data_IF_936873352171
#
_entry.id   IF_936873352171
#
_cell.length_a   1.000
_cell.length_b   1.000
_cell.length_c   1.000
_cell.angle_alpha   90.00
_cell.angle_beta   90.00
_cell.angle_gamma   90.00
#
_symmetry.space_group_name_H-M   'P 1'
#
loop_
_entity.id
_entity.type
_entity.pdbx_description
1 polymer ?
#
# COMPACT_ATOMS: atom_id res chain seq x y z
N UNK A 1 8.52 -3.85 -25.93
CA UNK A 1 7.72 -2.97 -24.77
C UNK A 1 8.97 -1.88 -24.21
N UNK A 2 9.13 -0.62 -24.55
CA UNK A 2 9.79 0.50 -23.95
C UNK A 2 9.39 0.48 -22.40
N UNK A 3 10.36 0.12 -21.68
CA UNK A 3 10.51 0.25 -20.22
C UNK A 3 10.79 1.85 -19.94
N UNK A 4 9.99 2.16 -18.88
CA UNK A 4 10.26 3.70 -18.39
C UNK A 4 11.11 3.34 -17.09
N UNK A 5 11.99 3.56 -17.39
CA UNK A 5 13.43 3.09 -16.28
C UNK A 5 13.55 3.95 -15.24
N UNK A 6 13.07 5.45 -15.13
CA UNK A 6 12.59 5.73 -13.83
C UNK A 6 11.66 5.13 -12.66
N UNK A 7 10.84 4.82 -13.55
CA UNK A 7 9.09 3.39 -12.68
C UNK A 7 9.78 2.38 -12.51
N UNK A 8 10.91 1.78 -12.76
CA UNK A 8 11.19 0.37 -12.71
C UNK A 8 11.66 0.57 -11.01
N UNK A 9 11.25 -0.69 -10.45
CA UNK A 9 11.26 -1.29 -8.84
C UNK A 9 11.72 -2.28 -9.00
N UNK A 10 12.61 -2.34 -8.18
CA UNK A 10 12.93 -4.31 -8.38
C UNK A 10 12.85 -4.47 -6.86
N UNK A 11 11.84 -5.62 -6.18
CA UNK A 11 11.03 -6.03 -4.85
C UNK A 11 12.34 -7.58 -5.30
N UNK A 12 12.93 -7.18 -4.27
CA UNK A 12 14.02 -9.15 -4.10
C UNK A 12 12.96 -9.59 -3.32
N UNK A 13 12.62 -11.26 -3.63
CA UNK A 13 11.83 -11.98 -3.06
C UNK A 13 13.26 -13.01 -2.40
N UNK A 14 12.86 -14.14 -1.57
CA UNK A 14 13.93 -15.23 -1.24
C UNK A 14 14.21 -15.02 0.34
N UNK A 15 15.61 -15.15 0.98
CA UNK A 15 15.66 -15.43 2.30
C UNK A 15 16.65 -13.84 2.43
N UNK A 16 16.41 -13.63 3.97
CA UNK A 16 17.19 -12.38 3.76
C UNK A 16 18.77 -12.16 3.46
N UNK A 17 19.36 -13.14 3.77
CA UNK A 17 20.90 -12.89 3.06
C UNK A 17 20.84 -12.82 1.74
N UNK A 18 20.22 -12.97 1.12
CA UNK A 18 19.71 -13.16 -0.31
C UNK A 18 19.72 -11.52 -0.61
N UNK A 19 18.35 -11.03 -0.22
CA UNK A 19 18.29 -10.11 -0.19
C UNK A 19 19.08 -9.11 -0.07
N UNK A 20 19.60 -8.97 1.03
CA UNK A 20 20.78 -7.89 1.98
C UNK A 20 22.07 -8.11 0.74
N UNK A 21 22.57 -8.99 -0.09
CA UNK A 21 23.75 -9.24 -1.23
C UNK A 21 23.40 -8.82 -2.50
N UNK A 22 21.48 -8.53 -2.62
CA UNK A 22 21.41 -8.06 -3.91
C UNK A 22 21.46 -6.64 -3.92
N UNK A 23 20.79 -6.03 -2.66
CA UNK A 23 20.81 -4.79 -1.74
C UNK A 23 22.34 -4.01 -2.19
N UNK A 24 23.39 -4.86 -1.57
CA UNK A 24 24.44 -4.32 -1.75
C UNK A 24 25.39 -4.63 -3.02
N UNK A 25 25.35 -5.77 -3.32
CA UNK A 25 26.11 -5.56 -4.62
C UNK A 25 25.16 -5.40 -6.19
N UNK A 26 24.29 -5.69 -5.74
CA UNK A 26 23.27 -5.45 -7.15
C UNK A 26 23.45 -6.11 -8.29
N UNK A 27 24.11 -7.17 -7.55
CA UNK A 27 23.91 -8.60 -8.45
C UNK A 27 22.95 -9.66 -8.11
N UNK A 28 22.45 -10.07 -9.47
CA UNK A 28 21.16 -11.06 -9.10
C UNK A 28 22.04 -12.16 -9.34
N UNK A 29 23.06 -12.69 -9.77
CA UNK A 29 23.85 -13.97 -9.63
C UNK A 29 25.23 -13.61 -9.70
N UNK A 30 26.39 -14.49 -9.43
CA UNK A 30 27.70 -13.99 -9.73
C UNK A 30 28.33 -13.74 -10.92
N UNK A 31 27.99 -14.25 -12.15
CA UNK A 31 28.24 -14.13 -13.51
C UNK A 31 27.30 -12.96 -14.38
N UNK A 32 25.66 -12.51 -13.52
CA UNK A 32 25.05 -12.12 -14.39
C UNK A 32 25.41 -10.44 -14.86
N UNK A 33 24.38 -9.57 -15.41
CA UNK A 33 24.23 -8.12 -15.39
C UNK A 33 24.20 -7.50 -14.30
N UNK A 34 25.00 -6.24 -13.94
CA UNK A 34 24.50 -5.77 -13.04
C UNK A 34 23.39 -4.95 -12.99
N UNK A 35 22.20 -4.70 -12.23
CA UNK A 35 21.18 -3.69 -11.76
C UNK A 35 22.12 -2.31 -12.38
N UNK A 36 21.06 -1.94 -13.53
CA UNK A 36 21.91 -0.13 -13.37
C UNK A 36 21.90 0.38 -12.15
N UNK A 37 22.18 1.14 -11.28
CA UNK A 37 22.28 2.16 -10.62
C UNK A 37 20.87 3.05 -10.47
N UNK A 38 20.29 3.40 -11.77
CA UNK A 38 18.97 3.77 -11.77
C UNK A 38 17.84 3.63 -11.66
N UNK A 39 18.02 2.30 -11.40
CA UNK A 39 16.68 1.15 -10.91
C UNK A 39 17.05 1.26 -9.32
N UNK A 40 15.77 1.54 -8.98
CA UNK A 40 15.81 1.35 -7.23
C UNK A 40 15.39 -0.14 -6.73
N UNK A 41 15.98 -0.51 -6.43
CA UNK A 41 15.77 -1.85 -5.54
C UNK A 41 15.36 -1.27 -3.87
N UNK A 42 13.92 -2.09 -3.81
CA UNK A 42 13.30 -1.78 -2.08
C UNK A 42 14.17 -2.83 -1.25
N UNK A 43 14.01 -2.19 -0.29
CA UNK A 43 14.76 -2.91 0.76
C UNK A 43 13.63 -3.05 1.86
N UNK A 44 14.09 -4.41 3.12
CA UNK A 44 13.86 -4.62 3.94
C UNK A 44 12.83 -3.56 5.09
N UNK A 45 11.35 -3.64 5.05
CA UNK A 45 11.16 -2.92 5.88
C UNK A 45 10.62 -1.72 5.06
N UNK A 46 11.19 -1.78 3.72
CA UNK A 46 10.61 -1.01 2.60
C UNK A 46 9.36 -0.95 2.13
N UNK A 47 8.40 -0.31 1.83
CA UNK A 47 7.26 -0.50 0.87
C UNK A 47 7.67 0.02 -0.94
N UNK A 48 7.07 -0.49 -1.81
CA UNK A 48 6.82 0.27 -3.07
C UNK A 48 5.32 -0.02 -3.64
N UNK A 49 5.17 1.23 -4.15
CA UNK A 49 3.09 0.36 -4.51
C UNK A 49 3.69 0.22 -5.78
N UNK A 50 2.35 -0.93 -5.86
CA UNK A 50 1.92 -1.63 -7.47
C UNK A 50 0.85 -1.60 -7.71
N UNK A 51 0.29 -1.27 -8.55
CA UNK A 51 -1.28 -1.07 -8.87
C UNK A 51 -1.92 -0.57 -7.47
N UNK A 52 -1.71 0.18 -7.09
CA UNK A 52 -2.63 0.59 -5.69
C UNK A 52 -2.61 -0.03 -4.42
N UNK A 53 -1.74 -1.36 -4.33
CA UNK A 53 -1.16 -1.82 -3.42
C UNK A 53 0.23 -1.43 -3.44
N UNK A 54 0.15 -2.22 -2.18
CA UNK A 54 1.75 -1.80 -1.50
C UNK A 54 2.63 -3.37 -1.25
N UNK A 55 3.67 -3.70 -1.97
CA UNK A 55 4.66 -4.67 -1.78
C UNK A 55 6.06 -4.31 -0.96
N UNK A 56 6.68 -4.96 -0.24
CA UNK A 56 7.85 -5.19 0.42
C UNK A 56 7.98 -6.22 1.52
N UNK A 57 9.41 -6.73 1.95
CA UNK A 57 9.60 -7.58 2.71
C UNK A 57 9.53 -7.11 4.01
N UNK A 58 8.96 -7.32 4.95
CA UNK A 58 9.00 -7.02 6.45
C UNK A 58 8.29 -5.62 6.79
N UNK A 59 7.35 -6.01 6.03
CA UNK A 59 6.47 -4.26 6.00
C UNK A 59 5.61 -4.41 6.82
N UNK A 60 5.05 -3.53 7.72
CA UNK A 60 4.13 -3.26 8.69
C UNK A 60 2.90 -2.94 8.05
N UNK A 61 1.60 -4.32 8.15
CA UNK A 61 0.74 -3.62 6.98
C UNK A 61 -0.49 -2.62 7.55
N UNK A 62 -0.21 -2.25 9.47
CA UNK A 62 -1.18 -1.15 9.58
C UNK A 62 -0.69 0.15 9.17
N UNK A 63 0.51 0.76 8.97
CA UNK A 63 0.79 1.85 8.42
C UNK A 63 0.15 2.52 7.17
N UNK A 64 0.20 0.86 6.14
CA UNK A 64 -0.24 1.20 4.45
C UNK A 64 -1.55 2.06 4.84
N UNK A 65 -2.50 1.73 5.83
CA UNK A 65 -3.76 2.00 5.61
C UNK A 65 -3.82 3.25 6.12
N UNK A 66 -3.38 3.90 7.25
CA UNK A 66 -3.22 5.38 8.02
C UNK A 66 -3.54 6.55 6.84
N UNK A 67 -3.15 6.56 5.52
CA UNK A 67 -3.24 7.67 4.79
C UNK A 67 -4.90 7.56 4.18
N UNK A 68 -5.03 6.40 4.42
CA UNK A 68 -6.67 6.18 3.63
C UNK A 68 -7.85 6.08 4.78
N UNK A 69 -7.65 5.80 5.76
CA UNK A 69 -8.16 6.09 7.02
C UNK A 69 -8.77 7.51 7.29
N UNK A 70 -7.30 8.50 7.50
CA UNK A 70 -7.34 9.97 7.63
C UNK A 70 -8.14 10.18 6.19
N UNK A 71 -8.15 10.12 5.19
CA UNK A 71 -9.11 10.72 3.84
C UNK A 71 -10.64 10.37 4.08
N UNK A 72 -10.76 8.98 4.82
CA UNK A 72 -12.49 8.66 4.87
C UNK A 72 -12.78 9.43 6.35
N UNK A 73 -11.98 9.65 7.69
CA UNK A 73 -12.57 10.68 8.50
C UNK A 73 -12.90 12.12 8.22
N UNK A 74 -11.74 12.40 7.11
CA UNK A 74 -12.32 13.53 7.00
C UNK A 74 -13.53 13.72 6.29
N UNK A 75 -13.86 12.97 4.96
CA UNK A 75 -14.53 13.14 4.06
C UNK A 75 -16.14 12.49 5.30
N UNK A 76 -16.07 11.52 5.92
CA UNK A 76 -17.24 11.62 6.83
C UNK A 76 -17.57 12.24 7.62
N UNK A 77 -16.84 13.41 8.00
CA UNK A 77 -16.87 14.55 9.05
C UNK A 77 -17.22 15.54 7.75
N UNK A 78 -17.07 15.58 6.76
CA UNK A 78 -16.87 16.80 6.05
C UNK A 78 -18.69 16.91 6.06
N UNK A 79 -19.35 15.18 5.18
CA UNK A 79 -20.22 14.99 4.97
C UNK A 79 -21.72 15.51 6.18
N UNK A 80 -20.74 15.01 7.52
CA UNK A 80 -22.09 15.02 8.60
C UNK A 80 -22.17 16.63 9.28
N UNK A 81 -21.72 17.39 8.85
CA UNK A 81 -22.04 18.80 8.50
C UNK A 81 -23.65 18.58 7.70
N UNK A 82 -23.44 18.39 6.83
CA UNK A 82 -24.71 18.94 5.81
C UNK A 82 -25.98 17.92 7.00
N UNK A 83 -26.09 17.28 8.07
CA UNK A 83 -26.85 16.31 8.82
C UNK A 83 -27.54 15.58 7.74
N UNK A 84 -27.16 14.62 7.25
CA UNK A 84 -27.73 13.87 6.15
C UNK A 84 -28.68 12.75 6.86
N UNK A 85 -29.67 12.56 6.13
CA UNK A 85 -30.51 11.29 6.96
C UNK A 85 -30.32 9.59 6.73
N UNK A 86 -31.06 9.02 7.41
CA UNK A 86 -30.44 7.79 7.62
C UNK A 86 -29.74 6.85 6.09
N UNK A 87 -30.83 7.28 4.90
CA UNK A 87 -30.12 6.69 3.63
C UNK A 87 -29.19 7.28 2.86
N UNK A 88 -29.21 8.78 3.80
CA UNK A 88 -27.89 9.68 2.89
C UNK A 88 -26.51 9.30 3.65
N UNK A 89 -26.61 8.42 5.12
CA UNK A 89 -25.71 8.08 5.91
C UNK A 89 -24.92 6.96 4.42
N UNK A 90 -25.85 5.87 5.16
CA UNK A 90 -25.92 4.67 4.24
C UNK A 90 -25.24 5.07 2.81
N UNK A 91 -25.52 5.35 1.83
CA UNK A 91 -25.53 6.20 0.92
C UNK A 91 -23.69 6.34 0.99
N UNK A 92 -23.64 7.12 1.67
CA UNK A 92 -22.06 7.89 1.87
C UNK A 92 -20.79 6.54 2.51
N UNK A 93 -21.34 6.06 3.44
CA UNK A 93 -20.53 4.86 4.24
C UNK A 93 -19.83 4.04 2.65
N UNK A 94 -20.81 3.94 1.89
CA UNK A 94 -20.71 2.89 0.85
C UNK A 94 -20.26 3.96 -0.46
N UNK A 95 -20.29 4.88 -0.86
CA UNK A 95 -19.49 5.68 -1.49
C UNK A 95 -18.38 5.62 -1.35
N UNK A 96 -17.63 6.21 0.69
CA UNK A 96 -16.22 6.73 0.76
C UNK A 96 -15.37 5.67 1.37
N UNK A 97 -16.04 4.36 2.15
CA UNK A 97 -15.76 3.96 2.79
C UNK A 97 -15.86 2.42 1.66
N UNK A 98 -16.80 1.88 1.27
CA UNK A 98 -16.54 1.10 -0.03
C UNK A 98 -15.89 0.74 -0.80
N UNK A 99 -16.19 2.48 -2.09
CA UNK A 99 -15.06 3.04 -3.13
C UNK A 99 -13.46 3.28 -2.75
N UNK A 100 -13.41 3.39 -1.61
CA UNK A 100 -12.06 3.49 -1.23
C UNK A 100 -11.56 2.44 -0.78
N UNK A 101 -11.96 1.38 -0.26
CA UNK A 101 -11.08 0.66 0.93
C UNK A 101 -11.86 -0.95 -0.07
N UNK A 102 -12.55 -1.00 -0.75
CA UNK A 102 -12.84 -2.56 -1.13
C UNK A 102 -11.76 -3.24 -2.14
N UNK A 103 -11.47 -2.41 -2.82
CA UNK A 103 -10.07 -2.46 -3.65
C UNK A 103 -8.90 -3.44 -2.95
N UNK A 104 -8.61 -2.64 -2.16
CA UNK A 104 -7.01 -2.50 -1.44
C UNK A 104 -7.41 -3.74 -0.52
N UNK A 105 -8.72 -4.08 0.44
CA UNK A 105 -9.07 -5.41 1.34
C UNK A 105 -8.82 -6.43 0.59
N UNK A 106 -9.21 -6.65 -0.88
CA UNK A 106 -9.28 -7.96 -1.43
C UNK A 106 -7.98 -8.16 -2.11
N UNK A 107 -6.92 -6.87 -2.54
CA UNK A 107 -5.50 -7.60 -2.81
C UNK A 107 -4.43 -7.33 -1.74
N UNK A 108 -4.62 -7.05 -0.30
CA UNK A 108 -3.79 -6.95 0.38
C UNK A 108 -4.54 -7.33 1.99
N UNK A 109 -5.60 -7.52 2.04
CA UNK A 109 -5.87 -8.17 3.44
C UNK A 109 -6.10 -6.87 4.20
N UNK A 110 -6.99 -7.11 5.26
CA UNK A 110 -7.36 -5.90 6.13
C UNK A 110 -6.78 -5.92 7.69
N UNK A 111 -6.33 -5.56 8.15
CA UNK A 111 -5.22 -6.05 9.70
C UNK A 111 -6.71 -5.70 10.63
N UNK A 112 -7.22 -6.26 11.58
CA UNK A 112 -7.73 -6.52 12.47
C UNK A 112 -7.86 -4.64 13.10
N UNK A 113 -6.89 -4.22 13.62
CA UNK A 113 -6.30 -2.89 14.15
C UNK A 113 -7.16 -1.96 13.15
N UNK A 114 -7.02 -1.84 11.86
CA UNK A 114 -7.73 -1.34 10.77
C UNK A 114 -9.27 -1.01 10.56
N UNK A 115 -9.73 -2.31 10.92
CA UNK A 115 -11.08 -2.67 11.12
C UNK A 115 -11.62 -1.84 12.09
N UNK A 116 -10.86 -2.40 13.42
CA UNK A 116 -11.28 -1.76 14.76
C UNK A 116 -11.51 -0.07 14.63
N UNK A 117 -10.28 0.85 14.13
CA UNK A 117 -10.44 1.78 14.00
C UNK A 117 -11.41 2.56 12.84
N UNK A 118 -11.90 1.85 11.75
CA UNK A 118 -12.92 1.89 10.66
C UNK A 118 -13.96 1.70 11.31
N UNK A 119 -14.47 0.84 12.03
CA UNK A 119 -15.62 0.78 13.13
C UNK A 119 -15.87 2.16 14.18
N UNK A 120 -15.05 2.73 14.78
CA UNK A 120 -14.73 4.18 15.39
C UNK A 120 -15.19 5.42 14.98
N UNK A 121 -15.15 5.47 13.28
CA UNK A 121 -15.41 6.16 12.87
C UNK A 121 -16.48 6.52 11.72
N UNK A 122 -17.12 5.11 11.52
CA UNK A 122 -18.64 5.44 10.77
C UNK A 122 -20.01 5.52 12.10
#
# INVERSE_FOLDING_TARGET
AKFNIPKMVIVPVGTKEHRDALVMTRWIQRCGSRISGDIKIVQDSEATRLLGAFIGNGIEDSSIWTPTLEIVARDLKRWEKNKPTIEGKHLMVNIVVGGRMQYRTCVQGMPAQVESELTKVI
#
